data_IF_117250478498
#
_entry.id   IF_117250478498
#
_cell.length_a   1.000
_cell.length_b   1.000
_cell.length_c   1.000
_cell.angle_alpha   90.00
_cell.angle_beta   90.00
_cell.angle_gamma   90.00
#
_symmetry.space_group_name_H-M   'P 1'
#
loop_
_entity.id
_entity.type
_entity.pdbx_description
1 polymer ?
#
# COMPACT_ATOMS: atom_id res chain seq x y z
N UNK A 1 8.65 52.74 12.95
CA UNK A 1 7.21 51.74 12.03
C UNK A 1 8.18 50.72 12.20
N UNK A 2 7.77 49.89 13.15
CA UNK A 2 8.21 48.60 12.97
C UNK A 2 6.74 47.48 12.39
N UNK A 3 6.41 47.40 11.46
CA UNK A 3 5.90 46.53 10.97
C UNK A 3 5.51 45.28 11.27
N UNK A 4 5.69 44.50 12.45
CA UNK A 4 5.95 43.27 12.42
C UNK A 4 5.09 42.58 12.19
N UNK A 5 4.92 41.93 11.02
CA UNK A 5 3.86 40.95 10.53
C UNK A 5 3.87 39.77 11.17
N UNK A 6 2.76 39.90 11.84
CA UNK A 6 1.97 38.58 12.90
C UNK A 6 2.11 37.98 11.56
N UNK A 7 2.54 36.95 11.32
CA UNK A 7 2.56 35.92 10.74
C UNK A 7 1.22 35.08 11.29
N UNK A 8 -0.17 35.30 11.30
CA UNK A 8 -1.53 34.53 11.49
C UNK A 8 -1.59 33.16 11.73
N UNK A 9 -1.02 32.68 12.56
CA UNK A 9 -0.37 31.07 12.67
C UNK A 9 -2.41 30.55 13.13
N UNK A 10 -2.62 30.33 11.87
CA UNK A 10 -4.34 30.22 11.56
C UNK A 10 -4.59 29.28 12.13
N UNK A 11 -6.19 29.28 12.30
CA UNK A 11 -6.98 28.59 13.49
C UNK A 11 -6.51 27.16 13.65
N UNK A 12 -5.77 26.65 14.80
CA UNK A 12 -5.42 25.30 14.15
C UNK A 12 -6.74 24.48 14.02
N UNK A 13 -8.41 24.89 14.26
CA UNK A 13 -9.24 23.76 13.92
C UNK A 13 -9.52 23.63 12.38
N UNK A 14 -8.82 24.62 11.22
CA UNK A 14 -8.92 24.46 10.01
C UNK A 14 -7.56 23.87 9.54
N UNK A 15 -7.80 22.90 8.31
CA UNK A 15 -7.00 22.48 7.59
C UNK A 15 -6.01 23.41 6.94
N UNK A 16 -4.55 23.35 6.70
CA UNK A 16 -3.97 24.28 6.04
C UNK A 16 -4.22 23.93 4.87
N UNK A 17 -4.70 24.84 3.63
CA UNK A 17 -4.94 24.76 2.73
C UNK A 17 -3.09 24.84 1.74
N UNK A 18 -3.17 23.53 0.58
CA UNK A 18 -2.15 23.53 0.05
C UNK A 18 -1.34 24.02 -0.87
N UNK A 19 0.15 24.70 -0.90
CA UNK A 19 0.31 25.56 -1.73
C UNK A 19 0.57 25.76 -2.99
N UNK A 20 0.69 24.34 -3.39
CA UNK A 20 0.70 23.80 -5.02
C UNK A 20 -0.88 23.04 -5.80
N UNK A 21 -0.74 23.43 -7.04
CA UNK A 21 -2.27 22.67 -7.93
C UNK A 21 -2.03 21.20 -7.34
N UNK A 22 -0.61 20.70 -7.35
CA UNK A 22 -0.54 19.09 -7.50
C UNK A 22 -0.71 18.53 -6.21
N UNK A 23 -0.61 19.68 -4.80
CA UNK A 23 -0.69 19.48 -3.85
C UNK A 23 -2.42 19.23 -3.47
N UNK A 24 -3.06 20.30 -3.77
CA UNK A 24 -4.45 19.98 -3.99
C UNK A 24 -4.92 18.80 -4.43
N UNK A 25 -4.69 18.51 -5.78
CA UNK A 25 -4.77 17.10 -6.77
C UNK A 25 -4.61 15.89 -5.70
N UNK A 26 -3.50 15.63 -5.04
CA UNK A 26 -3.44 15.01 -4.30
C UNK A 26 -3.83 14.52 -3.00
N UNK A 27 -4.22 15.99 -2.17
CA UNK A 27 -5.32 16.14 -1.46
C UNK A 27 -6.70 15.52 -1.69
N UNK A 28 -7.33 16.07 -3.05
CA UNK A 28 -8.28 15.18 -3.03
C UNK A 28 -8.19 13.63 -3.57
N UNK A 29 -7.31 13.59 -4.10
CA UNK A 29 -7.36 12.07 -4.20
C UNK A 29 -7.43 11.34 -2.78
N UNK A 30 -6.90 12.02 -1.90
CA UNK A 30 -6.44 11.53 -0.67
C UNK A 30 -7.98 11.43 0.15
N UNK A 31 -8.89 12.57 0.04
CA UNK A 31 -10.22 12.48 0.63
C UNK A 31 -10.97 11.68 -0.11
N UNK A 32 -10.64 11.37 -1.29
CA UNK A 32 -11.68 10.76 -2.18
C UNK A 32 -11.44 8.93 -1.38
N UNK A 33 -10.17 8.32 -1.49
CA UNK A 33 -9.83 7.16 -0.85
C UNK A 33 -10.60 7.20 0.77
N UNK A 34 -10.36 8.49 1.53
CA UNK A 34 -10.94 8.48 2.79
C UNK A 34 -12.20 8.43 2.74
N UNK A 35 -13.44 9.22 1.83
CA UNK A 35 -14.67 8.95 1.57
C UNK A 35 -15.19 7.39 1.64
N UNK A 36 -14.27 7.23 0.56
CA UNK A 36 -14.67 5.31 0.46
C UNK A 36 -14.50 4.87 1.36
N UNK A 37 -13.15 4.75 2.51
CA UNK A 37 -13.04 3.94 3.74
C UNK A 37 -14.10 4.23 4.56
N UNK A 38 -14.64 6.02 4.88
CA UNK A 38 -15.88 6.36 6.08
C UNK A 38 -17.19 5.87 5.53
N UNK A 39 -17.44 5.26 4.02
CA UNK A 39 -18.24 5.26 3.68
C UNK A 39 -19.59 6.76 3.22
N UNK A 40 -18.72 7.35 3.59
CA UNK A 40 -19.54 8.64 3.24
C UNK A 40 -18.81 9.83 2.17
N UNK A 41 -19.79 10.00 1.03
CA UNK A 41 -18.82 10.25 0.13
C UNK A 41 -19.01 11.81 -0.37
N UNK A 42 -19.57 12.27 0.82
CA UNK A 42 -19.92 14.13 0.83
C UNK A 42 -19.15 14.91 1.75
N UNK A 43 -18.28 14.27 2.58
CA UNK A 43 -17.30 14.82 3.35
C UNK A 43 -16.58 15.28 2.89
N UNK A 44 -15.75 16.91 3.32
CA UNK A 44 -15.06 17.83 3.07
C UNK A 44 -13.73 17.26 3.50
N UNK A 45 -12.49 17.80 2.91
CA UNK A 45 -11.08 17.58 3.85
C UNK A 45 -11.59 18.52 5.06
N UNK A 46 -12.14 19.24 5.68
CA UNK A 46 -12.19 19.93 6.42
C UNK A 46 -13.23 19.42 7.63
N UNK A 47 -14.21 18.81 7.47
CA UNK A 47 -14.79 17.47 8.28
C UNK A 47 -13.96 16.13 8.44
N UNK A 48 -13.06 15.38 7.71
CA UNK A 48 -12.19 14.54 8.15
C UNK A 48 -11.34 15.03 8.80
N UNK A 49 -10.75 16.20 8.57
CA UNK A 49 -10.00 16.79 9.80
C UNK A 49 -10.47 17.23 11.03
N UNK A 50 -11.57 17.73 10.98
CA UNK A 50 -11.69 18.11 12.86
C UNK A 50 -12.69 16.60 13.39
N UNK A 51 -13.00 15.71 12.89
CA UNK A 51 -13.08 14.45 13.32
C UNK A 51 -11.84 14.04 13.87
N UNK A 52 -10.93 14.23 13.01
CA UNK A 52 -9.60 13.35 14.04
C UNK A 52 -8.16 14.38 14.66
N UNK A 53 -9.21 15.50 14.68
CA UNK A 53 -8.62 16.50 15.65
C UNK A 53 -8.54 16.12 17.08
N UNK A 54 -7.28 15.93 17.31
CA UNK A 54 -7.07 15.11 18.78
C UNK A 54 -7.02 14.00 19.22
N UNK A 55 -7.53 12.84 17.89
CA UNK A 55 -7.58 11.69 18.28
C UNK A 55 -6.33 11.52 16.54
N UNK A 56 -4.80 11.00 17.59
CA UNK A 56 -4.04 10.88 16.55
C UNK A 56 -4.10 9.47 16.42
N UNK A 57 -4.69 8.14 16.97
CA UNK A 57 -5.05 6.87 16.59
C UNK A 57 -5.68 6.37 15.55
N UNK A 58 -7.06 7.59 15.63
CA UNK A 58 -7.74 7.22 14.45
C UNK A 58 -7.28 7.75 13.16
N UNK A 59 -6.21 9.07 13.81
CA UNK A 59 -5.92 9.58 11.62
C UNK A 59 -4.86 8.71 11.39
N UNK A 60 -4.37 7.92 12.17
CA UNK A 60 -3.44 6.91 11.79
C UNK A 60 -3.97 5.74 11.04
N UNK A 61 -4.94 5.07 11.61
CA UNK A 61 -5.49 4.22 11.33
C UNK A 61 -6.38 4.78 10.02
N UNK A 62 -6.93 6.00 9.69
CA UNK A 62 -7.26 6.45 8.40
C UNK A 62 -6.39 6.12 7.45
N UNK A 63 -4.95 6.99 7.89
CA UNK A 63 -3.91 6.97 6.65
C UNK A 63 -3.77 5.47 6.25
N UNK A 64 -3.43 4.62 7.52
CA UNK A 64 -3.49 3.31 6.64
C UNK A 64 -4.30 2.63 5.69
N UNK A 65 -5.79 2.50 6.24
CA UNK A 65 -6.83 2.43 5.52
C UNK A 65 -6.69 2.61 4.42
N UNK A 66 -6.06 4.04 3.88
CA UNK A 66 -6.45 5.16 3.07
C UNK A 66 -5.35 4.70 1.66
N UNK A 67 -3.83 4.08 2.83
CA UNK A 67 -2.86 3.32 1.78
C UNK A 67 -3.11 2.06 1.34
N UNK A 68 -3.70 1.23 1.69
CA UNK A 68 -4.35 0.18 1.38
C UNK A 68 -5.15 0.24 0.10
N UNK A 69 -5.93 1.24 0.32
CA UNK A 69 -7.00 1.06 -0.70
C UNK A 69 -6.52 1.68 -2.00
N UNK A 70 -5.24 2.94 -1.93
CA UNK A 70 -4.77 3.59 -3.09
C UNK A 70 -4.09 2.42 -3.97
N UNK A 71 -3.54 1.32 -3.04
CA UNK A 71 -2.28 0.32 -3.21
C UNK A 71 -3.58 -0.84 -4.25
N UNK A 72 -4.57 -1.20 -3.88
CA UNK A 72 -5.36 -2.08 -4.12
C UNK A 72 -5.97 -0.98 -5.34
N UNK A 73 -6.43 0.16 -5.64
CA UNK A 73 -6.68 0.80 -6.65
C UNK A 73 -5.34 1.08 -7.33
N UNK A 74 -4.37 0.00 -7.55
CA UNK A 74 -2.84 0.31 -8.86
C UNK A 74 -2.21 0.99 -7.95
N UNK A 75 -2.34 1.79 -7.58
CA UNK A 75 -1.27 3.04 -6.98
C UNK A 75 -0.13 2.36 -6.54
N UNK A 76 0.99 3.33 -7.33
CA UNK A 76 2.38 2.42 -6.88
C UNK A 76 2.52 3.21 -5.73
N UNK A 77 3.68 2.49 -4.93
CA UNK A 77 4.18 3.36 -3.41
C UNK A 77 4.79 4.72 -3.53
N UNK A 78 5.24 5.03 -4.19
CA UNK A 78 5.82 6.81 -4.51
C UNK A 78 4.11 7.73 -4.77
N UNK A 79 3.18 7.51 -5.32
CA UNK A 79 2.29 8.51 -5.47
C UNK A 79 1.43 8.13 -4.02
N UNK A 80 1.35 6.91 -3.39
CA UNK A 80 0.70 6.69 -2.14
C UNK A 80 1.22 7.07 -0.86
N UNK A 81 2.54 7.04 -1.15
CA UNK A 81 3.59 8.55 0.19
C UNK A 81 3.35 9.87 0.10
N UNK A 82 3.54 9.99 -1.11
CA UNK A 82 2.80 11.57 -1.91
C UNK A 82 1.50 11.87 -1.50
N UNK A 83 -0.03 11.02 -1.04
CA UNK A 83 -0.92 11.19 -0.91
C UNK A 83 -1.21 10.97 0.35
N UNK A 84 -0.51 10.28 1.19
CA UNK A 84 -0.54 10.43 2.47
C UNK A 84 0.45 11.14 3.27
N UNK A 85 1.25 12.28 2.27
CA UNK A 85 1.94 13.44 2.70
C UNK A 85 0.68 14.89 2.90
N UNK A 86 -0.44 14.24 2.21
CA UNK A 86 -1.46 15.12 1.98
C UNK A 86 -2.50 14.84 2.97
N UNK A 87 -1.93 13.73 3.92
CA UNK A 87 -3.04 13.37 5.14
C UNK A 87 -2.77 13.85 6.28
N UNK A 88 -3.92 12.93 7.41
CA UNK A 88 -4.50 13.93 8.27
C UNK A 88 -3.36 14.01 9.38
N UNK A 89 -2.29 13.31 9.57
CA UNK A 89 -1.29 12.77 10.49
C UNK A 89 -0.28 14.01 10.29
N UNK A 90 -0.07 14.04 8.39
CA UNK A 90 1.05 14.84 7.95
C UNK A 90 0.03 16.75 8.13
N UNK A 91 -1.25 16.62 7.89
CA UNK A 91 -1.50 18.27 8.43
C UNK A 91 -1.28 18.59 9.82
N UNK A 92 -1.77 17.85 11.05
CA UNK A 92 -1.33 18.07 12.18
C UNK A 92 -0.40 18.23 12.42
N UNK A 93 0.94 17.15 12.34
CA UNK A 93 2.53 18.18 12.10
C UNK A 93 3.22 18.95 11.77
N UNK A 94 1.94 19.47 10.45
CA UNK A 94 3.10 20.48 9.54
C UNK A 94 2.35 22.19 9.79
N UNK A 95 0.69 21.50 9.96
CA UNK A 95 0.46 23.04 10.05
C UNK A 95 1.03 24.48 10.64
N UNK A 96 1.49 24.19 12.09
CA UNK A 96 1.63 25.61 13.10
C UNK A 96 3.09 25.15 12.58
N UNK A 97 4.09 24.86 12.01
CA UNK A 97 5.24 24.54 11.23
C UNK A 97 5.18 26.24 10.74
N UNK A 98 6.62 26.75 11.02
CA UNK A 98 7.26 27.81 9.54
C UNK A 98 7.82 26.94 8.39
N UNK A 99 8.19 27.21 7.69
CA UNK A 99 8.84 27.07 6.62
C UNK A 99 10.11 26.30 6.85
N UNK A 100 11.04 27.03 7.59
CA UNK A 100 11.89 26.34 8.38
C UNK A 100 11.65 25.26 9.28
N UNK A 101 10.57 25.52 10.28
CA UNK A 101 10.13 24.44 11.10
C UNK A 101 9.94 22.73 10.18
N UNK A 102 9.27 23.19 9.09
CA UNK A 102 8.20 22.36 7.83
C UNK A 102 9.84 21.22 7.52
N UNK A 103 11.06 22.30 6.93
CA UNK A 103 12.14 21.71 6.49
C UNK A 103 12.73 21.08 7.10
N UNK A 104 13.05 21.09 8.45
CA UNK A 104 13.33 20.40 9.62
C UNK A 104 12.43 19.10 9.83
N UNK A 105 10.93 19.26 9.62
CA UNK A 105 10.14 18.29 10.17
C UNK A 105 10.02 16.97 9.20
N UNK A 106 10.98 17.23 7.80
CA UNK A 106 10.59 16.93 6.69
C UNK A 106 10.72 15.45 6.42
N UNK A 107 11.81 14.99 7.16
CA UNK A 107 12.18 13.75 7.34
C UNK A 107 11.40 13.02 8.13
N UNK A 108 10.78 13.35 9.09
CA UNK A 108 9.82 12.44 10.20
C UNK A 108 8.98 12.40 9.20
N UNK A 109 8.06 14.00 8.30
CA UNK A 109 6.96 13.30 7.62
C UNK A 109 6.86 11.76 6.75
N UNK A 110 8.83 11.79 6.13
CA UNK A 110 8.93 10.95 4.95
C UNK A 110 8.97 9.55 5.82
N UNK A 111 9.36 9.66 7.01
CA UNK A 111 9.66 8.41 7.52
C UNK A 111 7.99 7.97 7.73
N UNK A 112 7.54 8.60 8.35
CA UNK A 112 6.36 8.12 8.94
C UNK A 112 4.56 7.43 7.60
N UNK A 113 4.96 8.22 6.36
CA UNK A 113 4.30 8.40 5.33
C UNK A 113 4.75 6.74 4.53
N UNK A 114 6.19 6.54 4.83
CA UNK A 114 6.91 5.73 4.01
C UNK A 114 6.34 4.37 5.43
N UNK A 115 6.76 4.12 6.36
CA UNK A 115 6.46 3.18 7.28
C UNK A 115 4.92 2.88 7.59
N UNK A 116 3.94 3.81 6.78
CA UNK A 116 2.51 3.44 6.50
C UNK A 116 2.28 2.71 5.26
N UNK A 117 2.86 2.84 4.05
CA UNK A 117 3.11 2.22 2.86
C UNK A 117 3.42 0.83 3.49
N UNK A 118 4.59 0.88 4.27
CA UNK A 118 5.25 -0.70 4.49
C UNK A 118 4.29 -1.60 4.82
N UNK A 119 3.81 -0.79 6.02
CA UNK A 119 1.99 -1.35 7.01
C UNK A 119 1.28 -2.33 6.12
N UNK A 120 0.65 -1.00 5.19
CA UNK A 120 -0.14 -1.30 4.54
C UNK A 120 0.30 -2.19 3.56
N UNK A 121 1.30 -2.55 2.67
CA UNK A 121 1.58 -3.16 2.07
C UNK A 121 1.55 -4.96 2.89
N UNK A 122 2.52 -5.05 3.87
CA UNK A 122 2.37 -6.00 4.78
C UNK A 122 0.91 -6.44 5.20
N UNK A 123 0.11 -5.87 5.31
CA UNK A 123 -1.53 -6.25 5.76
C UNK A 123 -1.82 -6.76 4.44
N UNK A 124 -2.06 -6.06 3.46
CA UNK A 124 -2.06 -6.58 2.07
C UNK A 124 -1.74 -8.03 1.95
N UNK A 125 -0.57 -8.28 2.29
CA UNK A 125 0.23 -9.41 1.83
C UNK A 125 -0.18 -10.67 2.65
N UNK A 126 -0.39 -10.21 4.25
CA UNK A 126 -0.87 -11.07 4.99
C UNK A 126 -2.77 -11.71 4.51
N UNK A 127 -3.57 -10.31 4.07
CA UNK A 127 -4.76 -11.15 3.38
C UNK A 127 -5.05 -12.01 2.53
N UNK A 128 -3.96 -12.14 1.74
CA UNK A 128 -3.65 -12.65 0.73
C UNK A 128 -3.10 -14.04 0.84
N UNK A 129 -2.01 -14.08 1.95
CA UNK A 129 -1.57 -15.24 2.59
C UNK A 129 -2.78 -16.25 3.35
N UNK A 130 -3.90 -15.26 4.11
CA UNK A 130 -4.87 -15.93 4.59
C UNK A 130 -5.84 -16.93 3.74
N UNK A 131 -5.79 -15.81 2.69
CA UNK A 131 -7.00 -16.21 1.93
C UNK A 131 -6.54 -17.29 0.74
N UNK A 132 -5.14 -17.53 0.54
CA UNK A 132 -4.69 -18.67 -0.25
C UNK A 132 -4.27 -20.19 0.75
N UNK A 133 -4.18 -19.63 1.97
CA UNK A 133 -3.84 -20.79 2.90
C UNK A 133 -5.18 -20.87 3.42
N UNK A 134 -6.36 -20.38 3.69
CA UNK A 134 -7.39 -21.16 4.10
C UNK A 134 -7.59 -20.28 5.93
N UNK A 135 -6.28 -20.00 6.65
CA UNK A 135 -6.21 -19.96 8.13
C UNK A 135 -6.21 -18.49 8.59
N UNK A 136 -6.55 -18.08 9.71
CA UNK A 136 -5.92 -16.67 9.87
C UNK A 136 -4.58 -16.97 10.61
N UNK A 137 -3.94 -16.09 9.93
CA UNK A 137 -2.59 -15.82 10.47
C UNK A 137 -2.17 -14.66 10.95
N UNK A 138 -1.73 -14.21 11.63
CA UNK A 138 -0.54 -12.92 12.25
C UNK A 138 0.83 -13.37 10.94
N UNK A 139 1.22 -11.78 11.03
CA UNK A 139 2.64 -11.60 9.86
C UNK A 139 4.13 -12.27 10.63
N UNK A 140 3.93 -11.97 12.14
CA UNK A 140 4.73 -12.84 12.81
C UNK A 140 4.01 -14.51 12.58
N UNK A 141 3.52 -14.68 13.10
CA UNK A 141 2.88 -16.72 12.42
C UNK A 141 3.43 -16.97 10.91
N UNK A 142 3.26 -16.66 10.01
CA UNK A 142 3.64 -16.21 8.37
C UNK A 142 4.82 -16.46 8.77
N UNK A 143 5.93 -15.50 8.94
CA UNK A 143 7.18 -15.52 9.58
C UNK A 143 7.53 -16.47 9.83
N UNK A 144 7.32 -17.05 10.58
CA UNK A 144 8.01 -18.12 12.03
C UNK A 144 7.58 -19.89 10.79
N UNK A 145 6.68 -19.62 10.09
CA UNK A 145 6.42 -20.82 9.22
C UNK A 145 6.78 -21.02 7.93
N UNK A 146 7.23 -20.12 7.31
CA UNK A 146 7.94 -20.09 6.17
C UNK A 146 9.05 -19.62 5.71
N UNK A 147 9.85 -19.39 6.55
CA UNK A 147 10.89 -18.51 6.50
C UNK A 147 12.11 -19.91 6.57
N UNK A 148 11.58 -21.03 7.45
CA UNK A 148 12.44 -22.20 7.70
C UNK A 148 12.41 -22.91 6.15
N UNK A 149 12.04 -23.12 5.31
CA UNK A 149 11.87 -23.68 3.79
C UNK A 149 11.95 -22.29 2.91
N UNK A 150 13.18 -22.39 2.01
CA UNK A 150 12.90 -21.49 0.96
C UNK A 150 11.95 -22.10 -0.27
N UNK A 151 11.88 -23.67 -0.48
CA UNK A 151 10.30 -23.92 -1.22
C UNK A 151 8.98 -23.78 -0.53
N UNK A 152 8.66 -23.72 0.72
CA UNK A 152 7.33 -23.10 1.45
C UNK A 152 7.04 -21.83 1.20
N UNK A 153 8.03 -20.91 1.44
CA UNK A 153 8.04 -19.43 1.09
C UNK A 153 7.76 -19.09 -0.46
N UNK A 154 8.30 -20.25 -1.19
CA UNK A 154 8.26 -19.11 -2.68
C UNK A 154 6.83 -19.82 -3.00
N UNK A 155 6.72 -21.12 -2.33
CA UNK A 155 5.01 -21.58 -2.68
C UNK A 155 3.76 -20.75 -2.59
N UNK A 156 4.27 -20.04 -1.09
CA UNK A 156 3.21 -19.27 -0.86
C UNK A 156 3.18 -18.03 -1.31
N UNK A 157 4.76 -17.73 -1.56
CA UNK A 157 4.61 -16.34 -2.25
C UNK A 157 3.79 -16.28 -4.24
N UNK A 158 3.83 -17.81 -4.82
CA UNK A 158 3.58 -17.96 -5.88
C UNK A 158 1.92 -17.96 -5.98
N UNK A 159 1.33 -18.47 -4.86
CA UNK A 159 0.05 -18.65 -4.22
C UNK A 159 -0.85 -16.93 -4.58
N UNK A 160 0.08 -15.82 -3.42
CA UNK A 160 -0.15 -14.52 -3.23
C UNK A 160 -0.41 -13.89 -4.58
N UNK A 161 0.73 -14.23 -5.50
CA UNK A 161 0.52 -13.54 -6.31
C UNK A 161 -0.34 -14.19 -7.48
N UNK A 162 -0.87 -15.31 -8.01
CA UNK A 162 -1.94 -15.80 -8.86
C UNK A 162 -2.98 -15.39 -7.98
N UNK A 163 -3.29 -15.26 -6.77
CA UNK A 163 -4.41 -14.29 -5.91
C UNK A 163 -4.74 -13.20 -5.98
N UNK A 164 -3.41 -12.12 -6.28
CA UNK A 164 -3.33 -10.83 -6.50
C UNK A 164 -4.08 -10.30 -7.75
N UNK A 165 -3.05 -11.28 -8.54
CA UNK A 165 -3.52 -10.83 -10.01
C UNK A 165 -4.62 -11.34 -10.23
N UNK A 166 -5.45 -12.28 -9.82
CA UNK A 166 -6.56 -13.01 -10.00
C UNK A 166 -7.84 -11.93 -9.33
N UNK A 167 -7.09 -11.16 -8.75
CA UNK A 167 -8.23 -9.86 -7.99
C UNK A 167 -7.85 -8.89 -8.96
N UNK A 168 -7.46 -8.84 -10.08
CA UNK A 168 -7.16 -7.51 -10.82
C UNK A 168 -5.94 -6.33 -10.78
N UNK A 169 -4.98 -6.94 -9.93
CA UNK A 169 -3.99 -6.34 -9.55
C UNK A 169 -2.86 -6.14 -10.42
N UNK A 170 -2.11 -5.02 -10.49
CA UNK A 170 -0.88 -5.13 -11.57
C UNK A 170 0.34 -6.00 -10.93
N UNK A 171 1.14 -6.32 -12.45
CA UNK A 171 2.43 -7.01 -12.30
C UNK A 171 3.10 -6.34 -11.31
N UNK A 172 3.42 -4.89 -11.42
CA UNK A 172 3.78 -4.20 -10.64
C UNK A 172 3.80 -4.33 -9.31
N UNK A 173 2.61 -4.33 -8.41
CA UNK A 173 1.85 -3.68 -7.43
C UNK A 173 2.15 -5.15 -6.63
N UNK A 174 1.81 -6.19 -8.02
CA UNK A 174 2.19 -7.72 -7.00
C UNK A 174 3.71 -7.40 -7.14
N UNK A 175 4.17 -7.47 -7.42
CA UNK A 175 5.98 -7.75 -7.31
C UNK A 175 6.31 -6.72 -6.02
N UNK A 176 5.78 -5.59 -5.63
CA UNK A 176 5.84 -4.68 -4.66
C UNK A 176 5.80 -5.36 -3.48
N UNK A 177 4.29 -6.23 -3.11
CA UNK A 177 3.83 -6.91 -2.06
C UNK A 177 4.54 -8.09 -2.05
N UNK A 178 4.73 -8.53 -2.88
CA UNK A 178 5.91 -9.78 -2.82
C UNK A 178 7.45 -9.36 -1.71
N UNK A 179 7.87 -8.37 -2.02
CA UNK A 179 8.88 -7.68 -1.37
C UNK A 179 8.22 -8.04 0.58
N UNK A 180 7.43 -7.72 0.78
CA UNK A 180 6.58 -8.01 1.98
C UNK A 180 7.07 -9.08 2.94
N UNK A 181 6.80 -10.08 1.95
CA UNK A 181 6.53 -11.26 2.00
C UNK A 181 7.85 -11.89 3.06
N UNK A 182 7.19 -13.03 3.72
CA UNK A 182 8.46 -13.55 4.99
C UNK A 182 9.64 -13.75 4.58
N UNK A 183 9.66 -14.70 3.22
CA UNK A 183 10.51 -15.01 2.38
C UNK A 183 11.31 -14.33 1.92
N UNK A 184 10.76 -12.97 0.87
CA UNK A 184 11.55 -11.48 1.07
C UNK A 184 12.19 -10.64 2.19
N UNK A 185 11.64 -11.04 3.13
CA UNK A 185 11.88 -9.64 4.16
C UNK A 185 13.09 -11.06 4.99
N UNK A 186 13.00 -11.62 5.42
CA UNK A 186 14.11 -13.04 5.44
C UNK A 186 15.49 -12.98 5.01
N UNK A 187 15.10 -12.74 3.44
CA UNK A 187 16.99 -13.09 2.42
C UNK A 187 17.23 -11.35 2.62
N UNK A 188 16.49 -10.70 2.58
CA UNK A 188 17.21 -9.26 2.73
C UNK A 188 17.92 -9.07 4.27
N UNK A 189 16.98 -9.43 5.20
CA UNK A 189 17.41 -8.81 6.56
C UNK A 189 18.20 -9.83 7.39
N UNK A 190 18.51 -11.06 7.35
CA UNK A 190 18.75 -12.00 7.93
C UNK A 190 20.35 -12.68 7.13
N UNK A 191 19.56 -12.99 5.82
CA UNK A 191 20.34 -13.55 4.55
C UNK A 191 21.78 -12.34 3.94
N UNK A 192 20.78 -11.51 4.72
CA UNK A 192 22.04 -10.24 3.18
C UNK A 192 22.01 -10.54 2.05
N UNK A 193 21.14 -10.64 1.36
CA UNK A 193 21.13 -10.75 -0.31
C UNK A 193 20.19 -9.53 -0.57
N UNK A 194 21.21 -9.01 -1.39
CA UNK A 194 20.92 -7.59 -2.07
C UNK A 194 19.88 -7.11 -2.82
N UNK A 195 18.95 -6.72 -2.13
CA UNK A 195 17.59 -5.96 -2.36
C UNK A 195 17.08 -6.42 -3.73
N UNK A 196 17.87 -5.71 -4.84
CA UNK A 196 18.41 -6.24 -6.30
C UNK A 196 17.30 -7.41 -6.55
N UNK A 197 18.66 -8.13 -6.05
CA UNK A 197 17.88 -9.87 -6.65
C UNK A 197 16.63 -10.31 -5.90
N UNK A 198 16.35 -9.63 -4.79
CA UNK A 198 14.20 -9.71 -4.43
C UNK A 198 13.85 -9.12 -5.31
N UNK A 199 14.21 -7.98 -5.80
CA UNK A 199 13.34 -7.20 -6.69
C UNK A 199 13.07 -8.00 -7.91
N UNK A 200 14.51 -9.03 -8.64
CA UNK A 200 14.50 -9.62 -9.59
C UNK A 200 13.57 -11.35 -9.17
N UNK A 201 13.56 -11.47 -7.62
CA UNK A 201 13.04 -13.19 -7.91
C UNK A 201 11.22 -12.61 -7.84
N UNK A 202 11.03 -10.60 -7.45
CA UNK A 202 9.44 -10.93 -7.11
C UNK A 202 8.97 -10.89 -9.09
N UNK A 203 9.82 -9.72 -9.41
CA UNK A 203 9.44 -9.99 -10.80
C UNK A 203 9.13 -11.51 -11.63
N UNK A 204 10.34 -11.91 -11.23
CA UNK A 204 10.34 -13.63 -11.74
C UNK A 204 9.43 -14.30 -11.67
N UNK A 205 8.63 -14.47 -9.92
CA UNK A 205 7.65 -15.03 -9.84
C UNK A 205 6.03 -14.78 -10.23
N UNK A 206 5.84 -13.20 -10.82
CA UNK A 206 4.84 -12.82 -10.97
C UNK A 206 4.74 -13.04 -12.56
N UNK A 207 5.83 -12.96 -12.93
CA UNK A 207 5.82 -13.60 -14.61
C UNK A 207 5.56 -14.93 -15.10
N UNK A 208 6.02 -15.86 -14.39
CA UNK A 208 5.47 -17.27 -13.96
C UNK A 208 4.19 -17.33 -13.86
N UNK A 209 3.95 -16.68 -12.74
CA UNK A 209 2.30 -16.91 -12.46
C UNK A 209 1.35 -16.67 -13.54
N UNK A 210 1.87 -15.32 -13.88
CA UNK A 210 1.34 -15.05 -15.66
C UNK A 210 1.32 -15.74 -16.72
N UNK A 211 2.37 -16.27 -16.94
CA UNK A 211 2.85 -17.67 -17.83
C UNK A 211 1.84 -18.82 -17.79
N UNK A 212 1.83 -19.39 -16.38
CA UNK A 212 0.94 -20.50 -16.26
C UNK A 212 -0.99 -20.25 -16.45
N UNK A 213 -1.27 -18.84 -16.29
CA UNK A 213 -2.35 -18.66 -16.23
C UNK A 213 -2.74 -18.52 -17.95
N UNK A 214 -1.71 -18.08 -18.73
CA UNK A 214 -2.11 -17.90 -19.68
C UNK A 214 -2.34 -19.34 -20.46
N UNK A 215 -1.44 -19.95 -19.88
CA UNK A 215 -2.02 -21.37 -20.41
C UNK A 215 -3.31 -22.40 -20.00
N UNK A 216 -3.78 -21.81 -19.17
CA UNK A 216 -4.92 -22.41 -18.47
C UNK A 216 -5.89 -22.60 -19.65
N UNK A 217 -6.39 -20.86 -20.51
CA UNK A 217 -7.56 -21.27 -21.39
C UNK A 217 -7.24 -22.28 -22.69
N UNK A 218 -6.18 -22.41 -23.30
CA UNK A 218 -5.56 -23.13 -23.98
C UNK A 218 -5.62 -24.83 -23.89
N UNK A 219 -5.66 -25.20 -22.38
CA UNK A 219 -6.35 -26.69 -22.42
C UNK A 219 -7.73 -27.15 -22.46
N UNK A 220 -8.38 -26.09 -21.81
CA UNK A 220 -9.69 -26.45 -21.91
C UNK A 220 -10.36 -26.66 -23.33
N UNK A 221 -9.42 -25.74 -24.56
CA UNK A 221 -10.15 -26.03 -25.97
C UNK A 221 -9.52 -27.12 -26.14
N UNK A 222 -8.57 -27.46 -25.84
CA UNK A 222 -8.25 -29.17 -26.24
C UNK A 222 -8.66 -30.25 -25.76
N UNK A 223 -9.10 -29.93 -24.64
CA UNK A 223 -9.73 -31.01 -23.72
C UNK A 223 -10.90 -31.40 -24.60
N UNK A 224 -11.85 -30.28 -25.10
CA UNK A 224 -13.20 -29.91 -25.32
C UNK A 224 -12.98 -30.30 -27.00
N UNK A 225 -11.79 -30.20 -27.72
CA UNK A 225 -12.16 -31.02 -29.40
C UNK A 225 -11.30 -32.28 -29.42
N UNK A 226 -10.93 -32.66 -27.98
CA UNK A 226 -10.62 -34.26 -27.87
C UNK A 226 -11.31 -35.29 -27.47
N UNK A 227 -12.52 -34.53 -26.60
CA UNK A 227 -14.00 -35.21 -26.37
C UNK A 227 -15.12 -35.35 -27.51
N UNK A 228 -15.04 -34.67 -28.81
CA UNK A 228 -15.70 -34.31 -29.92
C UNK A 228 -15.06 -35.59 -30.98
N UNK A 229 -13.62 -35.56 -30.90
CA UNK A 229 -13.11 -36.54 -31.99
C UNK A 229 -13.10 -38.13 -31.71
N UNK A 230 -13.75 -38.38 -30.12
CA UNK A 230 -13.96 -39.69 -29.71
C UNK A 230 -15.14 -40.17 -29.63
N UNK A 231 -15.96 -39.42 -29.72
CA UNK A 231 -17.40 -39.69 -30.01
C UNK A 231 -18.31 -40.13 -31.97
N UNK A 232 -16.82 -40.08 -32.97
CA UNK A 232 -17.43 -39.81 -33.85
C UNK A 232 -16.38 -41.63 -34.40
#
# INVERSE_FOLDING_TARGET
MDDATELSIGNPNIPREPETEKARQMREQYLSFARAVLGNSMLTYTEVYQRYLGNAAGARSLDLSVAIAALKAGYDLKITIQLLAQGLVTQVQARTLTPEAKKAALPNILKYTQSTVDQAQRQRYVEYANAVTGRQWSYPDLYREYVGSDLAGIQLDQKIAAAALNAGETAQSVTELLHQGPYSQFQVGVKQVNPATIQQYGRGTVAQVQDIQALKPQQVERTRQRSKDLER
#
